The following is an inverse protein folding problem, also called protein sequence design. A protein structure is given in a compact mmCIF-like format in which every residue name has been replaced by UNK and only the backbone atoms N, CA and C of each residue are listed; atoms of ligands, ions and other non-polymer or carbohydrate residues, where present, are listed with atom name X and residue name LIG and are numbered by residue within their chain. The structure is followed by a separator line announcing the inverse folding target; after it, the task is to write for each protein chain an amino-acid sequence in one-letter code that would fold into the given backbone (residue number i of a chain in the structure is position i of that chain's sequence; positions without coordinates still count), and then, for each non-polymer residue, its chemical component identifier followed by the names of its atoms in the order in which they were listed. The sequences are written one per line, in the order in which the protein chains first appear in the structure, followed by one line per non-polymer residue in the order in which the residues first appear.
data_IF_964033631171
#
_entry.id   IF_964033631171
#
_cell.length_a   1.000
_cell.length_b   1.000
_cell.length_c   1.000
_cell.angle_alpha   90.00
_cell.angle_beta   90.00
_cell.angle_gamma   90.00
#
_symmetry.space_group_name_H-M   'P 1'
#
loop_
_entity.id
_entity.type
_entity.pdbx_description
1 polymer ?
#
# COMPACT_ATOMS: atom_id res chain seq x y z
N UNK A 1 19.96 -5.61 15.33
CA UNK A 1 20.02 -6.84 15.68
C UNK A 1 19.76 -7.88 14.47
N UNK A 2 20.60 -9.17 13.94
CA UNK A 2 20.47 -9.87 13.13
C UNK A 2 19.04 -10.19 12.90
N UNK A 3 18.95 -10.89 14.10
CA UNK A 3 17.22 -11.60 14.21
C UNK A 3 16.46 -11.15 13.72
N UNK A 4 16.24 -9.30 14.16
CA UNK A 4 15.01 -8.50 13.52
C UNK A 4 15.51 -8.24 12.21
N UNK A 5 16.12 -8.29 11.86
CA UNK A 5 16.34 -7.92 10.32
C UNK A 5 16.46 -9.35 9.33
N UNK A 6 16.87 -10.04 9.92
CA UNK A 6 16.02 -11.48 9.16
C UNK A 6 14.40 -11.56 9.48
N UNK A 7 13.79 -11.21 10.15
CA UNK A 7 12.36 -11.46 10.42
C UNK A 7 11.58 -10.45 9.29
N UNK A 8 12.11 -9.35 9.91
CA UNK A 8 11.69 -8.40 9.14
C UNK A 8 11.88 -8.50 7.43
N UNK A 9 12.86 -8.78 6.91
CA UNK A 9 13.10 -9.76 5.15
C UNK A 9 12.24 -10.41 4.98
N UNK A 10 11.92 -11.65 6.02
CA UNK A 10 11.05 -12.37 5.43
C UNK A 10 9.18 -12.22 5.47
N UNK A 11 9.27 -11.41 6.35
CA UNK A 11 8.05 -10.49 6.35
C UNK A 11 7.57 -9.79 5.12
N UNK A 12 8.30 -8.61 4.75
CA UNK A 12 8.78 -7.95 3.51
C UNK A 12 8.42 -9.04 1.92
N UNK A 13 9.17 -9.92 2.18
CA UNK A 13 9.42 -10.81 1.31
C UNK A 13 7.73 -11.50 1.15
N UNK A 14 7.07 -11.87 2.44
CA UNK A 14 5.82 -12.27 2.57
C UNK A 14 5.30 -11.43 1.58
N UNK A 15 4.91 -9.85 2.08
CA UNK A 15 3.80 -9.26 1.32
C UNK A 15 4.41 -8.56 -0.17
N UNK A 16 5.58 -9.05 -0.39
CA UNK A 16 5.67 -8.66 -1.85
C UNK A 16 4.95 -9.90 -2.91
N UNK A 17 4.99 -11.33 -2.12
CA UNK A 17 3.83 -12.50 -2.64
C UNK A 17 2.46 -11.95 -2.66
N UNK A 18 2.33 -11.10 -1.54
CA UNK A 18 0.71 -11.05 -1.55
C UNK A 18 0.85 -9.92 -2.87
N UNK A 19 1.06 -8.75 -2.57
CA UNK A 19 0.88 -7.73 -3.89
C UNK A 19 1.34 -8.28 -5.21
N UNK A 20 2.00 -9.36 -5.56
CA UNK A 20 1.81 -9.54 -6.94
C UNK A 20 0.46 -10.99 -7.20
N UNK A 21 0.24 -11.26 -5.88
CA UNK A 21 -0.99 -12.44 -6.08
C UNK A 21 -2.09 -11.65 -6.27
N UNK A 22 -1.92 -10.50 -5.61
CA UNK A 22 -3.40 -9.32 -5.43
C UNK A 22 -3.39 -8.89 -6.91
N UNK A 23 -1.97 -8.03 -7.90
CA UNK A 23 -2.34 -7.83 -8.94
C UNK A 23 -2.32 -8.85 -10.29
N UNK A 24 -2.17 -10.12 -9.63
CA UNK A 24 -2.60 -10.68 -10.91
C UNK A 24 -3.77 -11.05 -11.41
N UNK A 25 -4.71 -11.64 -9.79
CA UNK A 25 -6.10 -11.60 -9.64
C UNK A 25 -6.56 -10.36 -10.09
N UNK A 26 -6.14 -9.01 -9.97
CA UNK A 26 -6.77 -7.90 -10.80
C UNK A 26 -6.97 -8.05 -12.51
N UNK A 27 -5.77 -8.02 -12.16
CA UNK A 27 -5.88 -7.74 -14.15
C UNK A 27 -6.64 -9.41 -14.43
N UNK A 28 -6.80 -10.24 -14.28
CA UNK A 28 -7.50 -11.54 -15.06
C UNK A 28 -8.65 -11.41 -14.11
N UNK A 29 -9.33 -10.92 -13.45
CA UNK A 29 -10.73 -10.69 -12.68
C UNK A 29 -11.46 -9.01 -13.30
N UNK A 30 -10.76 -7.85 -12.70
CA UNK A 30 -11.19 -6.21 -12.98
C UNK A 30 -11.99 -6.44 -14.60
N UNK A 31 -10.87 -7.17 -15.79
CA UNK A 31 -11.32 -6.75 -17.28
C UNK A 31 -12.73 -7.38 -17.32
N UNK A 32 -13.11 -7.57 -16.61
CA UNK A 32 -14.27 -8.86 -16.72
C UNK A 32 -15.52 -9.16 -16.34
N UNK A 33 -15.03 -7.84 -14.75
CA UNK A 33 -16.36 -7.65 -14.49
C UNK A 33 -17.49 -6.68 -15.10
N UNK A 34 -19.07 -7.20 -14.65
CA UNK A 34 -20.08 -6.37 -14.64
C UNK A 34 -19.74 -4.91 -14.65
N UNK A 35 -20.65 -3.58 -15.73
CA UNK A 35 -20.29 -2.60 -14.57
C UNK A 35 -20.76 -2.46 -13.72
N UNK A 36 -22.01 -3.40 -13.16
CA UNK A 36 -22.14 -2.77 -11.17
C UNK A 36 -21.66 -3.99 -10.50
N UNK A 37 -20.71 -4.77 -10.67
CA UNK A 37 -19.54 -5.43 -10.24
C UNK A 37 -18.35 -4.45 -9.88
N UNK A 38 -18.15 -3.41 -11.19
CA UNK A 38 -17.04 -2.92 -11.19
C UNK A 38 -17.38 -1.57 -10.20
N UNK A 39 -18.29 -0.90 -9.86
CA UNK A 39 -18.82 -0.16 -9.21
C UNK A 39 -18.81 -0.54 -7.94
N UNK A 40 -19.25 -1.72 -7.49
CA UNK A 40 -19.04 -2.12 -6.15
C UNK A 40 -17.64 -2.23 -5.72
N UNK A 41 -16.68 -2.77 -6.53
CA UNK A 41 -15.37 -3.13 -5.95
C UNK A 41 -14.09 -1.71 -6.01
N UNK A 42 -15.01 -0.90 -6.83
CA UNK A 42 -14.12 0.74 -6.84
C UNK A 42 -14.57 1.17 -5.43
N UNK A 43 -16.29 1.30 -4.97
CA UNK A 43 -16.36 1.58 -3.82
C UNK A 43 -15.66 0.89 -2.68
N UNK A 44 -15.94 -0.46 -2.61
CA UNK A 44 -14.99 -1.00 -1.45
C UNK A 44 -13.78 -0.58 -1.32
N UNK A 45 -12.97 -0.51 -2.73
CA UNK A 45 -11.89 -0.25 -2.66
C UNK A 45 -11.39 1.51 -2.22
N UNK A 46 -12.23 2.09 -2.58
CA UNK A 46 -12.57 3.63 -1.94
C UNK A 46 -12.75 3.96 -0.80
N UNK A 47 -13.44 2.59 0.28
CA UNK A 47 -13.65 2.88 1.69
C UNK A 47 -12.29 2.15 2.03
N UNK A 48 -11.52 0.92 1.56
CA UNK A 48 -10.53 0.60 2.15
C UNK A 48 -9.54 1.16 2.31
N UNK A 49 -9.40 2.32 1.36
CA UNK A 49 -8.04 3.30 1.32
C UNK A 49 -8.55 4.11 2.29
N UNK A 50 -9.74 4.80 2.78
CA UNK A 50 -9.62 5.76 3.60
C UNK A 50 -9.88 4.90 4.87
N UNK A 51 -10.03 3.57 5.40
CA UNK A 51 -9.69 3.28 6.41
C UNK A 51 -8.75 3.14 6.56
N UNK A 52 -7.62 2.37 5.45
CA UNK A 52 -6.31 1.83 5.81
C UNK A 52 -5.43 3.13 6.25
N UNK A 53 -6.05 4.43 5.79
CA UNK A 53 -5.25 5.82 5.72
C UNK A 53 -5.42 5.96 7.17
N UNK A 54 -7.20 5.68 7.75
CA UNK A 54 -6.77 5.78 9.35
C UNK A 54 -6.15 5.05 10.58
N UNK A 55 -5.95 3.84 9.66
CA UNK A 55 -5.58 3.13 10.78
C UNK A 55 -3.70 3.09 10.33
N UNK A 56 -2.91 3.61 9.61
CA UNK A 56 -1.94 3.89 9.78
C UNK A 56 -1.57 4.92 10.39
N UNK A 57 -2.18 6.33 9.99
CA UNK A 57 -2.10 7.25 10.56
C UNK A 57 -2.60 6.77 12.67
N UNK A 58 -3.11 5.93 12.59
CA UNK A 58 -3.14 5.09 14.02
C UNK A 58 -3.99 6.36 14.92
N UNK A 59 -4.69 7.02 14.41
CA UNK A 59 -5.08 7.78 15.33
C UNK A 59 -5.94 7.36 16.37
N UNK A 60 -7.31 6.26 15.66
CA UNK A 60 -8.54 6.23 16.33
C UNK A 60 -7.63 4.91 17.11
N UNK A 61 -6.89 4.19 17.46
CA UNK A 61 -6.10 3.11 17.51
C UNK A 61 -5.28 4.12 19.25
N UNK A 62 -4.93 5.30 18.92
CA UNK A 62 -4.05 6.03 20.00
C UNK A 62 -5.01 7.00 20.48
N UNK A 63 -6.55 6.76 20.59
CA UNK A 63 -7.82 7.48 21.20
C UNK A 63 -7.14 7.84 22.68
N UNK A 64 -7.25 6.82 23.23
CA UNK A 64 -6.73 6.65 25.11
C UNK A 64 -5.04 7.43 24.96
N UNK A 65 -4.64 7.82 24.28
CA UNK A 65 -3.77 8.53 24.65
C UNK A 65 -3.83 9.78 24.34
N UNK A 66 -4.51 10.15 23.39
CA UNK A 66 -4.42 11.55 23.06
C UNK A 66 -5.86 11.88 24.11
N UNK A 67 -6.34 11.13 25.11
CA UNK A 67 -7.04 11.92 25.82
C UNK A 67 -6.59 12.28 27.00
N UNK A 68 -5.76 11.16 27.41
CA UNK A 68 -4.99 11.52 28.36
C UNK A 68 -3.85 12.81 28.10
N UNK A 69 -3.93 13.54 27.43
CA UNK A 69 -3.20 14.54 27.26
C UNK A 69 -4.00 15.52 27.32
N UNK A 70 -5.68 15.36 26.83
CA UNK A 70 -6.40 16.28 27.14
C UNK A 70 -6.97 16.81 25.62
N UNK A 71 -6.37 15.77 24.60
CA UNK A 71 -6.90 15.82 23.14
C UNK A 71 -8.05 15.25 23.11
N UNK A 72 -8.72 16.14 22.07
CA UNK A 72 -9.82 14.80 21.26
C UNK A 72 -9.58 14.23 19.89
N UNK A 73 -9.37 13.21 20.14
CA UNK A 73 -8.90 12.46 19.05
C UNK A 73 -9.54 12.52 17.12
N UNK A 74 -10.75 13.03 17.34
CA UNK A 74 -11.65 13.72 16.13
C UNK A 74 -10.69 15.25 15.58
N UNK A 75 -10.77 15.78 16.64
CA UNK A 75 -9.80 17.05 16.42
C UNK A 75 -8.33 16.59 15.59
N UNK A 76 -7.84 15.68 16.02
CA UNK A 76 -6.43 15.12 15.80
C UNK A 76 -6.70 14.76 14.73
N UNK A 77 -7.86 14.16 14.13
CA UNK A 77 -7.77 13.46 12.93
C UNK A 77 -7.95 14.43 11.99
N UNK A 78 -8.81 15.20 12.46
CA UNK A 78 -9.36 16.43 11.15
C UNK A 78 -8.07 17.63 11.08
N UNK A 79 -7.25 17.55 12.17
CA UNK A 79 -6.00 18.54 12.09
C UNK A 79 -5.08 17.90 10.48
N UNK A 80 -5.11 16.64 11.09
CA UNK A 80 -4.20 15.61 9.98
C UNK A 80 -4.66 15.74 9.05
N UNK A 81 -5.78 15.71 8.39
CA UNK A 81 -6.42 15.52 7.31
C UNK A 81 -6.33 16.99 6.80
N UNK A 82 -6.56 18.40 7.10
CA UNK A 82 -6.22 19.89 6.91
C UNK A 82 -4.77 20.50 6.45
N UNK A 83 -4.24 19.49 7.34
CA UNK A 83 -2.72 20.02 7.42
C UNK A 83 -1.92 19.18 6.39
N UNK A 84 -2.75 18.01 5.77
CA UNK A 84 -1.62 16.73 4.56
C UNK A 84 -1.14 17.52 3.83
N UNK A 85 -0.89 17.63 2.94
CA UNK A 85 -0.08 18.23 1.87
C UNK A 85 0.63 17.40 1.07
N UNK A 86 0.27 16.96 -0.07
CA UNK A 86 1.31 15.76 -0.96
C UNK A 86 2.18 16.18 -1.42
N UNK A 87 2.15 17.25 -1.94
CA UNK A 87 3.60 17.95 -2.67
C UNK A 87 4.88 18.01 -1.76
N UNK A 88 4.44 18.62 -0.27
CA UNK A 88 4.91 19.33 0.60
C UNK A 88 5.83 17.58 1.06
N UNK A 89 4.86 16.43 1.03
CA UNK A 89 5.50 15.57 1.63
C UNK A 89 6.42 14.48 0.43
N UNK A 90 6.34 15.03 -0.81
CA UNK A 90 6.92 14.32 -1.72
C UNK A 90 8.87 15.20 -1.69
N UNK A 91 8.52 16.53 -1.38
CA UNK A 91 10.23 17.51 -1.19
C UNK A 91 10.40 16.88 0.32
N UNK A 92 10.17 16.39 1.46
CA UNK A 92 10.33 15.39 2.34
C UNK A 92 10.76 14.47 2.18
N UNK A 93 10.09 13.61 1.54
CA UNK A 93 10.76 12.11 1.45
C UNK A 93 11.37 11.61 -0.28
N UNK A 94 12.31 13.09 -0.09
CA UNK A 94 12.84 12.55 -1.38
C UNK A 94 13.21 11.22 -2.22
N UNK A 95 13.97 10.31 -1.07
CA UNK A 95 14.36 8.93 -1.60
C UNK A 95 13.29 7.84 -0.88
N UNK A 96 12.51 8.89 -0.37
CA UNK A 96 11.32 8.06 0.43
C UNK A 96 10.45 7.48 -0.38
N UNK A 97 9.72 6.27 -0.05
CA UNK A 97 7.94 5.90 -0.90
C UNK A 97 7.16 6.66 -0.28
N UNK A 98 6.17 7.67 -0.88
CA UNK A 98 5.00 7.99 0.18
C UNK A 98 4.16 6.84 -0.22
N UNK A 99 3.56 6.14 0.57
CA UNK A 99 2.71 5.03 0.34
C UNK A 99 1.28 5.07 0.20
N UNK A 100 0.87 6.31 0.17
CA UNK A 100 -0.48 6.61 -0.51
C UNK A 100 -0.27 6.80 -1.97
N UNK A 101 1.21 7.28 -2.66
CA UNK A 101 0.92 7.04 -3.64
C UNK A 101 1.25 6.50 -4.42
N UNK A 102 2.06 5.13 -3.77
CA UNK A 102 2.06 3.83 -3.97
C UNK A 102 0.68 3.06 -4.18
N UNK A 103 0.01 3.22 -3.22
CA UNK A 103 -0.93 2.31 -3.08
C UNK A 103 -1.76 2.91 -4.27
N UNK A 104 -1.90 4.27 -4.72
CA UNK A 104 -3.07 5.13 -5.93
C UNK A 104 -2.77 4.66 -7.00
N UNK A 105 -1.54 4.57 -7.20
CA UNK A 105 -0.85 4.31 -8.22
C UNK A 105 -1.00 2.42 -9.05
N UNK A 106 -0.87 1.91 -7.50
CA UNK A 106 -1.37 -0.09 -8.07
C UNK A 106 -2.66 0.14 -7.96
N UNK A 107 -3.40 0.71 -7.53
CA UNK A 107 -4.87 0.79 -7.78
C UNK A 107 -5.01 1.21 -9.70
N UNK A 108 -4.57 2.41 -9.63
CA UNK A 108 -4.98 3.18 -10.96
C UNK A 108 -4.22 1.72 -12.54
N UNK A 109 -3.58 1.34 -11.97
CA UNK A 109 -2.66 0.40 -12.42
C UNK A 109 -3.24 -0.89 -12.66
N UNK A 110 -4.25 -1.41 -11.85
CA UNK A 110 -4.71 -2.54 -11.74
C UNK A 110 -6.19 -2.51 -12.33
N UNK A 111 -6.74 -1.11 -12.74
CA UNK A 111 -8.07 -0.41 -13.19
C UNK A 111 -9.45 -0.66 -12.28
N UNK A 112 -8.40 -0.20 -10.95
CA UNK A 112 -9.71 -0.12 -9.87
C UNK A 112 -9.92 1.38 -9.87
N UNK A 113 -9.33 2.37 -9.93
CA UNK A 113 -9.30 3.66 -9.62
C UNK A 113 -9.49 3.95 -11.05
N UNK A 114 -11.26 4.69 -10.96
CA UNK A 114 -11.61 5.25 -12.27
C UNK A 114 -12.00 6.89 -11.85
N UNK A 115 -12.54 7.57 -13.03
CA UNK A 115 -12.71 9.13 -12.85
C UNK A 115 -14.20 8.96 -11.95
N UNK A 116 -15.09 7.86 -11.71
CA UNK A 116 -16.09 7.77 -10.95
C UNK A 116 -16.02 7.97 -8.99
N UNK A 117 -14.46 7.15 -9.07
CA UNK A 117 -13.87 7.55 -7.79
C UNK A 117 -12.76 8.12 -7.15
N UNK A 118 -11.95 8.63 -7.64
CA UNK A 118 -10.77 9.66 -8.13
C UNK A 118 -10.90 10.32 -7.09
N UNK A 119 -12.12 10.86 -7.00
CA UNK A 119 -11.95 12.48 -5.86
C UNK A 119 -11.63 11.78 -4.39
N UNK A 120 -12.33 10.85 -4.10
CA UNK A 120 -11.86 10.19 -2.63
C UNK A 120 -10.55 9.88 -2.58
N UNK A 121 -9.62 9.82 -3.91
CA UNK A 121 -8.11 9.49 -3.81
C UNK A 121 -7.36 10.63 -3.72
N UNK A 122 -7.82 11.75 -4.40
CA UNK A 122 -7.33 13.00 -4.54
C UNK A 122 -7.56 14.25 -3.08
N UNK A 123 -8.16 13.42 -1.93
CA UNK A 123 -7.81 14.21 -1.43
C UNK A 123 -6.54 13.61 -0.41
N UNK A 124 -5.80 13.21 -0.72
CA UNK A 124 -4.45 12.62 -0.35
C UNK A 124 -3.54 12.54 -1.33
N UNK A 125 -3.46 12.74 -2.70
CA UNK A 125 -2.15 12.15 -3.37
C UNK A 125 -2.85 13.61 -4.76
N UNK A 126 -1.74 13.83 -5.30
CA UNK A 126 -1.74 14.61 -6.19
C UNK A 126 -2.47 13.60 -7.52
N UNK A 127 -3.58 13.38 -7.91
CA UNK A 127 -4.03 12.51 -9.27
C UNK A 127 -3.30 12.71 -10.36
N UNK A 128 -3.18 14.31 -10.88
CA UNK A 128 -3.19 14.41 -11.74
C UNK A 128 -1.43 14.95 -12.33
N UNK A 129 -0.77 14.58 -11.27
CA UNK A 129 0.67 14.46 -11.08
C UNK A 129 0.75 12.89 -11.55
N UNK A 130 0.18 11.99 -10.64
CA UNK A 130 0.28 10.40 -10.83
C UNK A 130 -0.13 9.84 -12.17
N UNK A 131 -0.65 10.41 -12.64
CA UNK A 131 -1.56 10.22 -14.48
C UNK A 131 -0.05 9.90 -15.08
N UNK A 132 0.80 11.45 -15.10
CA UNK A 132 1.98 11.38 -15.63
C UNK A 132 3.51 10.69 -15.03
N UNK A 133 3.10 10.12 -14.14
CA UNK A 133 4.54 9.13 -14.11
C UNK A 133 4.47 8.21 -14.49
N UNK A 134 5.64 7.09 -14.26
CA UNK A 134 5.75 6.12 -14.86
C UNK A 134 5.06 5.15 -14.57
N UNK A 135 4.35 4.30 -15.50
CA UNK A 135 3.43 3.18 -14.80
C UNK A 135 4.88 1.71 -14.05
N UNK A 136 5.94 2.06 -13.51
CA UNK A 136 6.72 1.42 -13.12
C UNK A 136 6.33 1.40 -11.13
N UNK A 137 5.87 0.10 -11.01
CA UNK A 137 5.42 0.35 -9.67
C UNK A 137 6.87 0.35 -8.68
N UNK A 138 6.94 1.29 -7.95
CA UNK A 138 8.00 0.95 -6.94
C UNK A 138 7.97 0.00 -6.27
N UNK A 139 9.23 -0.50 -5.96
CA UNK A 139 9.72 -1.66 -5.25
C UNK A 139 9.52 -2.71 -6.17
N UNK A 140 9.07 -2.86 -7.25
CA UNK A 140 9.21 -4.00 -7.78
C UNK A 140 10.63 -4.71 -8.13
N UNK A 141 11.47 -4.17 -8.54
CA UNK A 141 12.62 -4.48 -8.20
C UNK A 141 13.11 -5.34 -6.70
N UNK A 142 12.47 -4.64 -5.33
CA UNK A 142 12.60 -5.26 -4.23
C UNK A 142 12.04 -6.84 -4.34
N UNK A 143 10.61 -6.52 -4.84
CA UNK A 143 10.20 -8.07 -4.80
C UNK A 143 11.00 -9.07 -5.35
N UNK A 144 11.18 -8.72 -6.62
CA UNK A 144 12.42 -9.51 -7.51
C UNK A 144 13.44 -10.23 -6.87
N UNK A 145 14.03 -9.31 -6.17
CA UNK A 145 15.15 -9.50 -5.00
C UNK A 145 14.93 -10.75 -4.14
N UNK A 146 13.73 -10.29 -3.41
CA UNK A 146 12.84 -11.13 -2.45
C UNK A 146 12.75 -12.63 -3.14
N UNK A 147 11.83 -12.92 -4.49
CA UNK A 147 11.93 -14.24 -5.07
C UNK A 147 13.11 -14.76 -5.05
N UNK A 148 14.85 -14.35 -5.67
CA UNK A 148 15.62 -14.87 -5.59
C UNK A 148 15.73 -15.31 -4.34
N UNK A 149 15.78 -14.39 -3.41
CA UNK A 149 16.01 -14.59 -1.66
C UNK A 149 15.20 -15.82 -1.68
N UNK A 150 13.92 -16.26 -1.71
CA UNK A 150 13.54 -17.40 -1.47
C UNK A 150 13.78 -18.57 -2.36
N UNK A 151 14.07 -18.60 -3.59
CA UNK A 151 14.56 -19.45 -4.48
C UNK A 151 16.27 -20.21 -3.66
N UNK A 152 17.02 -19.34 -3.52
CA UNK A 152 18.18 -19.81 -2.83
C UNK A 152 17.78 -20.30 -1.66
N UNK A 153 17.08 -19.76 -0.78
CA UNK A 153 16.36 -20.24 0.35
C UNK A 153 15.88 -21.63 0.57
N UNK A 154 15.30 -22.27 -0.51
CA UNK A 154 14.50 -23.47 -0.70
C UNK A 154 15.29 -24.07 -1.45
N UNK A 155 16.01 -24.27 -1.92
CA UNK A 155 17.12 -24.27 -2.68
C UNK A 155 18.62 -25.09 -1.79
N UNK A 156 18.71 -24.38 -0.73
CA UNK A 156 19.23 -24.92 0.55
C UNK A 156 18.60 -25.80 1.15
N UNK A 157 17.38 -25.59 1.48
CA UNK A 157 16.28 -26.34 2.26
C UNK A 157 16.49 -27.91 1.41
N UNK A 158 16.60 -28.06 0.48
CA UNK A 158 16.67 -29.25 -0.34
C UNK A 158 17.53 -30.08 -0.07
N UNK A 159 19.05 -29.19 -0.32
CA UNK A 159 20.34 -29.81 0.50
C UNK A 159 20.43 -30.44 1.72
N UNK A 160 19.99 -29.79 2.51
CA UNK A 160 19.45 -30.23 4.42
C UNK A 160 18.68 -31.66 4.34
N UNK A 161 17.38 -31.40 3.55
CA UNK A 161 16.48 -32.38 3.43
C UNK A 161 17.16 -34.16 2.82
N UNK A 162 18.18 -33.73 2.42
CA UNK A 162 18.71 -35.26 1.66
C UNK A 162 19.45 -35.90 2.20
N UNK A 163 20.20 -35.60 3.81
CA UNK A 163 20.94 -35.67 4.42
C UNK A 163 20.46 -36.69 5.45
N UNK A 164 18.98 -37.67 5.71
CA UNK A 164 18.30 -38.05 6.28
C UNK A 164 17.54 -39.48 5.55
#
# INVERSE_FOLDING_TARGET
DPVLRRLVQLVMTDEAFHHKFGKIWADKTIANLLPDERNRVEDWAAECFESLLFNLVNIRQKRMVYERFGLDWKWVRDSVRETYDDDERRIELKDGNNVFRVLAKTLISAGIITERTSHVYAEWVNMKELDNESREIPGAAAVMDGIEDLRRINSQRKLIGQKY
#
